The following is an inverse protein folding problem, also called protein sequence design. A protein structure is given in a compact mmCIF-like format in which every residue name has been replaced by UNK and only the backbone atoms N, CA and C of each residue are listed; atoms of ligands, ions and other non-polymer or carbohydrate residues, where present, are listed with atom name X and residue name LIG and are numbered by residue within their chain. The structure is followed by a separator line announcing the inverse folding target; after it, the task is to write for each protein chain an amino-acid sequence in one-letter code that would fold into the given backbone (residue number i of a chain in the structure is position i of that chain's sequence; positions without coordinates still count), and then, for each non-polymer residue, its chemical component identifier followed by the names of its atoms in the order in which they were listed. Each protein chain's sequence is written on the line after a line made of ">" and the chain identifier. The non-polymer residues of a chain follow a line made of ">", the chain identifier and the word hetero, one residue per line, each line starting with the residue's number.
data_IF_834813494391
#
_entry.id   IF_834813494391
#
_cell.length_a   1.000
_cell.length_b   1.000
_cell.length_c   1.000
_cell.angle_alpha   90.00
_cell.angle_beta   90.00
_cell.angle_gamma   90.00
#
_symmetry.space_group_name_H-M   'P 1'
#
loop_
_entity.id
_entity.type
_entity.pdbx_description
1 polymer ?
#
# COMPACT_ATOMS: atom_id res chain seq x y z
N UNK A 1 -7.25 -5.84 -12.17
CA UNK A 1 -5.97 -6.16 -12.25
C UNK A 1 -4.83 -6.56 -13.72
N UNK A 2 -3.55 -6.74 -13.60
CA UNK A 2 -2.88 -7.16 -14.98
C UNK A 2 -3.44 -8.30 -15.35
N UNK A 3 -4.16 -8.97 -16.20
CA UNK A 3 -4.65 -9.96 -17.04
C UNK A 3 -3.60 -11.06 -17.25
N UNK A 4 -2.19 -10.23 -17.82
CA UNK A 4 -1.03 -10.74 -18.71
C UNK A 4 0.26 -11.17 -17.63
N UNK A 5 -0.14 -10.73 -16.32
CA UNK A 5 0.43 -11.27 -14.69
C UNK A 5 -0.26 -12.67 -14.71
N UNK A 6 -1.80 -12.82 -14.53
CA UNK A 6 -1.82 -14.01 -14.06
C UNK A 6 -1.63 -14.87 -15.58
N UNK A 7 -1.51 -14.56 -16.65
CA UNK A 7 -1.44 -15.33 -17.39
C UNK A 7 0.01 -16.17 -17.63
N UNK A 8 0.63 -15.24 -17.10
CA UNK A 8 2.64 -15.65 -16.59
C UNK A 8 2.77 -16.30 -15.19
N UNK A 9 1.98 -15.97 -14.59
CA UNK A 9 1.88 -16.98 -13.29
C UNK A 9 1.30 -18.48 -13.47
N UNK A 10 -0.36 -18.52 -14.09
CA UNK A 10 -0.36 -19.59 -14.15
C UNK A 10 0.04 -20.37 -14.70
N UNK A 11 1.17 -20.02 -15.88
CA UNK A 11 1.81 -21.14 -16.90
C UNK A 11 2.51 -21.83 -16.25
N UNK A 12 3.03 -21.34 -15.40
CA UNK A 12 4.50 -21.79 -14.59
C UNK A 12 3.83 -22.88 -12.80
N UNK A 13 2.94 -22.35 -12.31
CA UNK A 13 2.58 -22.77 -11.62
C UNK A 13 0.77 -22.21 -10.78
N UNK A 14 0.29 -23.57 -10.53
CA UNK A 14 -1.18 -23.76 -10.27
C UNK A 14 -1.45 -22.96 -9.11
N UNK A 15 -0.73 -22.87 -8.07
CA UNK A 15 -0.49 -22.71 -6.83
C UNK A 15 0.15 -20.87 -6.36
N UNK A 16 -0.46 -20.26 -5.67
CA UNK A 16 0.37 -18.90 -5.50
C UNK A 16 0.12 -18.52 -4.15
N UNK A 17 1.34 -18.24 -3.97
CA UNK A 17 1.26 -17.65 -1.79
C UNK A 17 0.47 -16.38 -1.70
N UNK A 18 -0.50 -16.47 -1.00
CA UNK A 18 -0.91 -14.85 -0.25
C UNK A 18 -0.37 -14.43 1.15
N UNK A 19 0.43 -13.50 1.53
CA UNK A 19 0.70 -12.98 2.69
C UNK A 19 -0.81 -11.94 3.01
N UNK A 20 -1.50 -12.02 3.44
CA UNK A 20 -2.67 -11.16 3.51
C UNK A 20 -2.52 -10.84 4.61
N UNK A 21 -2.71 -8.84 4.74
CA UNK A 21 -2.83 -7.70 5.82
C UNK A 21 -4.21 -7.40 5.60
N UNK A 22 -4.31 -6.14 6.29
CA UNK A 22 -5.79 -5.64 5.95
C UNK A 22 -5.96 -5.26 4.86
N UNK A 23 -7.49 -4.73 4.81
CA UNK A 23 -8.14 -3.93 3.30
C UNK A 23 -8.31 -4.83 2.66
N UNK A 24 -9.73 -4.70 1.61
CA UNK A 24 -10.04 -5.38 0.66
C UNK A 24 -9.09 -6.30 -0.69
N UNK A 25 -7.72 -5.60 -0.66
CA UNK A 25 -7.07 -6.05 -1.72
C UNK A 25 -6.90 -7.61 -1.67
N UNK A 26 -6.25 -7.99 -0.38
CA UNK A 26 -6.03 -9.68 -0.09
C UNK A 26 -7.62 -10.59 -0.96
N UNK A 27 -8.45 -9.98 -0.70
CA UNK A 27 -9.72 -10.72 -1.17
C UNK A 27 -10.36 -10.62 -2.64
N UNK A 28 -10.05 -8.96 -2.62
CA UNK A 28 -10.07 -8.84 -4.67
C UNK A 28 -8.88 -9.42 -5.38
N UNK A 29 -7.93 -10.12 -4.90
CA UNK A 29 -6.72 -10.97 -5.65
C UNK A 29 -7.04 -12.06 -5.44
N UNK A 30 -7.65 -12.81 -4.71
CA UNK A 30 -8.18 -14.54 -3.94
C UNK A 30 -9.19 -14.86 -4.91
N UNK A 31 -10.26 -13.67 -5.06
CA UNK A 31 -11.34 -13.46 -5.98
C UNK A 31 -11.02 -13.93 -7.51
N UNK A 32 -9.76 -12.84 -7.71
CA UNK A 32 -9.48 -12.25 -9.15
C UNK A 32 -8.72 -14.19 -9.31
N UNK A 33 -7.88 -14.50 -8.89
CA UNK A 33 -7.29 -15.78 -8.77
C UNK A 33 -8.24 -16.35 -9.20
N UNK A 34 -9.06 -17.09 -8.22
CA UNK A 34 -10.16 -18.32 -8.27
C UNK A 34 -10.78 -18.09 -10.01
N UNK A 35 -11.46 -17.08 -9.53
CA UNK A 35 -11.92 -16.95 -11.13
C UNK A 35 -10.69 -17.42 -12.27
N UNK A 36 -9.92 -17.08 -12.78
CA UNK A 36 -8.62 -17.96 -13.53
C UNK A 36 -8.51 -19.08 -12.99
N UNK A 37 -9.24 -19.71 -12.07
CA UNK A 37 -8.41 -21.42 -12.21
C UNK A 37 -7.56 -21.69 -11.00
N UNK A 38 -6.83 -20.49 -10.40
CA UNK A 38 -5.75 -20.38 -9.88
C UNK A 38 -6.39 -21.05 -8.21
N UNK A 39 -5.23 -21.63 -7.42
CA UNK A 39 -5.38 -22.06 -6.41
C UNK A 39 -4.69 -21.12 -5.62
N UNK A 40 -5.12 -20.91 -4.14
CA UNK A 40 -4.51 -19.19 -3.81
C UNK A 40 -4.31 -20.10 -2.36
N UNK A 41 -2.98 -20.21 -1.70
CA UNK A 41 -2.88 -20.78 0.29
C UNK A 41 -2.65 -19.55 0.52
N UNK A 42 -3.13 -18.81 1.30
CA UNK A 42 -3.54 -17.38 1.76
C UNK A 42 -3.25 -17.51 3.53
N UNK A 43 -2.17 -16.68 4.40
CA UNK A 43 -2.05 -16.28 5.67
C UNK A 43 -2.50 -15.20 5.64
N UNK A 44 -3.26 -15.23 6.74
CA UNK A 44 -3.93 -14.67 7.00
C UNK A 44 -3.47 -13.94 8.83
N UNK A 45 -3.64 -12.86 8.93
CA UNK A 45 -3.57 -11.93 10.11
C UNK A 45 -4.92 -12.19 11.20
N UNK A 46 -5.04 -12.22 12.19
CA UNK A 46 -6.24 -12.26 13.16
C UNK A 46 -5.99 -11.19 13.46
N UNK A 47 -7.36 -10.61 13.16
CA UNK A 47 -7.86 -9.30 13.34
C UNK A 47 -7.17 -7.98 12.23
N UNK A 48 -6.36 -8.30 11.27
CA UNK A 48 -6.03 -7.73 10.63
C UNK A 48 -7.01 -7.64 9.10
N UNK A 49 -6.84 -9.07 8.71
CA UNK A 49 -7.23 -10.05 7.58
C UNK A 49 -8.88 -9.72 7.24
N UNK A 50 -9.48 -9.41 6.38
CA UNK A 50 -10.86 -9.67 6.30
C UNK A 50 -11.07 -11.08 6.38
N UNK A 51 -12.20 -11.56 6.59
CA UNK A 51 -13.07 -12.82 7.01
C UNK A 51 -13.40 -13.79 5.42
N UNK A 52 -13.79 -12.65 5.05
CA UNK A 52 -14.29 -13.22 3.28
C UNK A 52 -13.08 -14.05 2.74
N UNK A 53 -11.83 -13.44 2.39
CA UNK A 53 -10.65 -14.77 2.26
C UNK A 53 -10.74 -15.77 2.11
N UNK A 54 -11.72 -16.58 3.29
CA UNK A 54 -11.98 -17.67 3.16
C UNK A 54 -12.68 -18.65 1.96
N UNK A 55 -13.84 -17.41 1.65
CA UNK A 55 -14.57 -17.97 1.20
C UNK A 55 -13.38 -17.91 -0.59
N UNK A 56 -12.74 -17.06 -0.63
CA UNK A 56 -11.63 -16.97 -2.19
C UNK A 56 -10.83 -18.21 -1.91
N UNK A 57 -10.44 -17.75 -1.36
CA UNK A 57 -8.99 -18.98 -1.44
C UNK A 57 -8.71 -20.13 -1.26
N UNK A 58 -8.11 -20.92 -1.99
CA UNK A 58 -7.96 -22.80 -1.63
C UNK A 58 -8.09 -22.88 -0.35
N UNK A 59 -7.07 -22.35 0.47
CA UNK A 59 -6.62 -22.44 2.26
C UNK A 59 -6.00 -21.41 2.67
N UNK A 60 -6.91 -21.31 3.57
CA UNK A 60 -6.29 -20.12 4.40
C UNK A 60 -5.72 -20.52 6.00
N UNK A 61 -4.78 -20.11 6.46
CA UNK A 61 -4.03 -20.27 7.56
C UNK A 61 -4.27 -19.10 8.12
N UNK A 62 -4.63 -18.64 9.39
CA UNK A 62 -4.61 -17.60 10.44
C UNK A 62 -3.30 -17.46 11.11
N UNK A 63 -2.81 -16.56 11.46
CA UNK A 63 -1.66 -16.50 12.00
C UNK A 63 -1.93 -15.20 12.40
N UNK A 64 -0.78 -14.99 13.76
CA UNK A 64 -0.38 -13.63 14.67
C UNK A 64 0.36 -12.92 14.15
N UNK A 65 0.24 -11.85 14.17
CA UNK A 65 1.68 -10.99 13.55
C UNK A 65 3.19 -11.09 14.19
N UNK A 66 3.96 -12.31 14.04
CA UNK A 66 5.30 -12.54 14.28
C UNK A 66 4.98 -14.11 14.16
N UNK A 67 4.41 -14.76 13.95
CA UNK A 67 4.53 -16.22 13.88
C UNK A 67 4.88 -16.55 12.11
N UNK A 68 6.07 -16.14 12.30
CA UNK A 68 6.99 -16.70 11.20
C UNK A 68 6.71 -18.15 10.81
N UNK A 69 6.91 -19.12 11.49
CA UNK A 69 7.65 -20.17 11.42
C UNK A 69 6.15 -20.91 10.82
N UNK A 70 4.71 -20.42 11.30
CA UNK A 70 3.72 -21.25 11.10
C UNK A 70 3.42 -20.84 9.59
N UNK A 71 3.74 -19.27 8.96
CA UNK A 71 3.74 -18.91 7.86
C UNK A 71 4.17 -19.74 6.86
N UNK A 72 5.55 -20.06 6.63
CA UNK A 72 6.87 -20.83 6.40
C UNK A 72 6.17 -21.84 6.23
N UNK A 73 6.22 -22.51 6.68
CA UNK A 73 5.68 -24.40 6.96
C UNK A 73 4.22 -24.31 6.25
N UNK A 74 3.38 -23.30 6.27
CA UNK A 74 2.20 -22.89 5.20
C UNK A 74 2.32 -23.08 4.06
N UNK A 75 3.10 -22.51 3.64
CA UNK A 75 3.64 -22.46 2.25
C UNK A 75 4.19 -23.63 2.03
N UNK A 76 5.74 -24.13 2.39
CA UNK A 76 6.57 -25.18 1.92
C UNK A 76 5.32 -26.12 2.21
N UNK A 77 4.69 -26.63 3.19
CA UNK A 77 3.87 -28.08 3.26
C UNK A 77 2.80 -27.96 1.87
N UNK A 78 2.47 -26.87 1.27
CA UNK A 78 1.81 -26.74 -0.15
C UNK A 78 2.56 -26.71 -1.28
N UNK A 79 3.43 -27.29 -1.02
CA UNK A 79 4.78 -26.56 -2.45
C UNK A 79 4.32 -25.28 -2.87
N UNK A 80 4.27 -24.27 -2.46
CA UNK A 80 4.21 -22.95 -2.94
C UNK A 80 5.25 -22.41 -2.74
N UNK A 81 5.73 -21.71 -4.37
CA UNK A 81 7.14 -21.42 -4.93
C UNK A 81 7.15 -19.63 -4.65
N UNK A 82 5.95 -19.06 -5.14
CA UNK A 82 5.86 -17.73 -5.40
C UNK A 82 4.44 -17.10 -4.26
N UNK A 83 4.82 -16.21 -3.68
CA UNK A 83 3.69 -15.50 -2.60
C UNK A 83 3.72 -13.84 -3.04
N UNK A 84 2.67 -13.07 -3.30
CA UNK A 84 2.57 -11.77 -3.19
C UNK A 84 2.34 -11.56 -1.74
N UNK A 85 2.80 -10.25 -1.42
CA UNK A 85 2.43 -9.26 -0.04
C UNK A 85 1.20 -8.78 -0.66
N UNK A 86 0.18 -8.32 0.16
CA UNK A 86 -1.20 -7.76 -0.06
C UNK A 86 -1.95 -6.97 1.34
N UNK A 87 -2.24 -5.52 0.99
CA UNK A 87 -2.36 -5.05 2.27
C UNK A 87 -1.57 -4.66 3.64
N UNK A 88 -2.11 -3.82 4.25
CA UNK A 88 -1.22 -3.48 5.13
C UNK A 88 -1.20 -4.12 6.98
N UNK A 89 -0.47 -4.25 7.79
CA UNK A 89 -0.56 -4.40 9.34
C UNK A 89 -1.20 -3.13 10.33
N UNK A 90 -1.71 -2.87 10.86
CA UNK A 90 -2.06 -1.78 11.64
C UNK A 90 -0.83 -2.12 13.05
N UNK A 91 -0.08 -0.55 12.46
CA UNK A 91 0.95 -0.70 13.64
C UNK A 91 0.62 -0.49 15.03
N UNK A 92 -0.13 -0.20 15.51
CA UNK A 92 -0.61 -0.11 16.86
C UNK A 92 -0.97 -0.65 17.22
N UNK A 93 -2.05 -2.19 16.47
CA UNK A 93 -2.64 -2.99 16.70
C UNK A 93 -1.12 -4.50 17.17
N UNK A 94 -0.42 -4.39 16.17
CA UNK A 94 1.05 -5.07 16.08
C UNK A 94 2.02 -5.13 17.50
N UNK A 95 2.28 -3.73 17.84
CA UNK A 95 2.70 -3.57 18.79
C UNK A 95 2.23 -3.88 20.57
N UNK A 96 0.77 -4.32 20.01
CA UNK A 96 -0.08 -4.39 21.56
C UNK A 96 -0.33 -5.91 21.27
N UNK A 97 0.12 -7.12 20.13
CA UNK A 97 -0.64 -8.08 19.74
C UNK A 97 0.47 -8.72 19.43
N UNK A 98 2.03 -8.19 19.24
CA UNK A 98 2.76 -9.02 18.95
C UNK A 98 3.51 -10.15 19.20
N UNK A 99 3.17 -11.38 18.58
CA UNK A 99 3.57 -12.55 18.93
C UNK A 99 4.95 -13.30 17.85
N UNK A 100 5.86 -12.95 18.60
CA UNK A 100 7.33 -13.37 18.32
C UNK A 100 7.44 -15.08 18.43
N UNK A 101 7.82 -15.44 17.12
CA UNK A 101 8.02 -17.19 17.43
C UNK A 101 9.37 -16.80 17.64
N UNK A 102 10.10 -18.29 18.01
CA UNK A 102 11.56 -17.99 17.43
C UNK A 102 12.41 -18.19 16.32
N UNK A 103 11.42 -18.28 15.42
CA UNK A 103 11.82 -17.71 13.48
C UNK A 103 12.37 -16.22 13.30
N UNK A 104 11.17 -15.40 13.71
CA UNK A 104 11.15 -13.98 13.50
C UNK A 104 11.81 -13.26 14.76
N UNK A 105 12.24 -14.00 16.07
CA UNK A 105 13.32 -13.39 17.08
C UNK A 105 14.48 -12.97 15.92
N UNK A 106 15.05 -14.30 15.49
CA UNK A 106 16.13 -14.52 15.20
C UNK A 106 16.35 -13.43 13.93
N UNK A 107 15.08 -13.67 12.99
CA UNK A 107 14.84 -12.33 11.85
C UNK A 107 15.31 -11.23 12.00
N UNK A 108 14.42 -10.42 13.80
CA UNK A 108 14.41 -9.10 14.22
C UNK A 108 16.08 -9.00 14.68
N UNK A 109 16.67 -10.32 15.11
CA UNK A 109 17.90 -9.82 16.16
C UNK A 109 19.18 -9.74 15.12
N UNK A 110 18.94 -9.90 13.58
CA UNK A 110 19.68 -9.74 12.51
C UNK A 110 19.83 -8.27 11.83
N UNK A 111 18.92 -7.60 12.19
CA UNK A 111 18.50 -6.44 11.55
C UNK A 111 18.61 -5.17 12.30
N UNK A 112 20.07 -4.36 11.24
CA UNK A 112 20.81 -3.28 11.85
C UNK A 112 19.56 -1.73 12.64
N UNK A 113 18.59 -1.87 11.61
CA UNK A 113 17.62 -0.79 11.79
C UNK A 113 16.05 -1.90 11.93
N UNK A 114 15.03 -1.48 11.95
CA UNK A 114 14.09 -1.53 12.26
C UNK A 114 12.65 -1.04 11.94
N UNK A 115 13.08 -0.34 10.40
CA UNK A 115 12.03 0.13 9.15
C UNK A 115 11.42 -1.12 9.11
N UNK A 116 9.82 -0.59 8.36
CA UNK A 116 9.30 -1.73 7.95
C UNK A 116 9.89 -2.17 6.32
N UNK A 117 10.39 -1.08 6.06
CA UNK A 117 10.82 -1.72 4.65
C UNK A 117 12.31 -2.73 5.05
N UNK A 118 12.98 -2.36 5.60
CA UNK A 118 14.16 -3.45 6.11
C UNK A 118 13.16 -4.95 6.38
N UNK A 119 12.20 -4.55 7.15
CA UNK A 119 11.52 -5.87 7.81
C UNK A 119 11.12 -7.29 6.91
N UNK A 120 10.40 -5.90 5.77
CA UNK A 120 9.79 -6.83 4.81
C UNK A 120 10.85 -7.53 3.98
N UNK A 121 12.11 -6.71 3.65
CA UNK A 121 13.04 -7.45 2.99
C UNK A 121 13.76 -8.48 3.54
N UNK A 122 13.79 -8.20 4.88
CA UNK A 122 14.25 -9.12 5.36
C UNK A 122 13.51 -10.70 5.64
N UNK A 123 12.21 -10.14 5.22
CA UNK A 123 11.31 -11.63 5.43
C UNK A 123 11.15 -11.84 3.86
N UNK A 124 11.38 -11.37 3.12
CA UNK A 124 11.87 -11.47 1.27
C UNK A 124 12.81 -12.95 1.37
N UNK A 125 13.78 -12.33 1.96
CA UNK A 125 15.28 -12.77 2.21
C UNK A 125 14.92 -14.36 2.83
N UNK A 126 14.18 -14.40 3.84
CA UNK A 126 13.80 -15.23 4.58
C UNK A 126 12.86 -16.62 3.89
N UNK A 127 12.04 -16.01 3.00
CA UNK A 127 10.75 -16.62 2.59
C UNK A 127 11.76 -17.20 0.94
N UNK A 128 12.78 -16.68 0.98
CA UNK A 128 13.86 -16.58 -0.25
C UNK A 128 14.37 -18.40 0.00
N UNK A 129 15.10 -17.85 1.32
CA UNK A 129 16.01 -19.26 1.67
C UNK A 129 15.10 -20.65 1.77
N UNK A 130 13.66 -20.46 1.57
CA UNK A 130 13.30 -21.58 2.10
C UNK A 130 12.19 -22.19 0.52
N UNK A 131 13.12 -21.43 -0.71
CA UNK A 131 12.84 -21.19 -1.98
C UNK A 131 11.37 -20.94 -2.57
N UNK A 132 10.87 -19.96 -1.60
CA UNK A 132 9.50 -18.62 -1.73
C UNK A 132 10.06 -17.60 -2.23
N UNK A 133 9.78 -17.58 -3.71
CA UNK A 133 10.31 -16.36 -4.24
C UNK A 133 8.94 -14.84 -4.02
N UNK A 134 8.88 -14.11 -3.41
CA UNK A 134 7.79 -13.03 -3.24
C UNK A 134 8.14 -11.95 -4.85
N UNK A 135 6.90 -12.01 -4.99
CA UNK A 135 6.61 -11.42 -6.59
C UNK A 135 5.80 -9.77 -6.14
N UNK A 136 6.31 -9.27 -7.30
CA UNK A 136 6.08 -7.64 -7.27
C UNK A 136 4.39 -7.64 -7.53
N UNK A 137 4.07 -7.23 -6.15
CA UNK A 137 2.86 -6.42 -6.19
C UNK A 137 1.92 -5.42 -7.12
N UNK A 138 3.41 -4.33 -7.40
CA UNK A 138 3.32 -3.26 -8.01
C UNK A 138 3.13 -3.69 -10.08
N UNK A 139 3.36 -4.99 -10.21
CA UNK A 139 3.39 -5.49 -11.56
C UNK A 139 2.08 -5.74 -11.90
N UNK A 140 1.23 -6.58 -10.79
CA UNK A 140 -0.08 -7.21 -10.64
C UNK A 140 -1.44 -6.12 -10.62
N UNK A 141 -0.79 -4.67 -9.85
CA UNK A 141 -1.78 -3.24 -9.42
C UNK A 141 -1.09 -2.54 -10.25
N UNK A 142 -0.54 -3.02 -11.67
CA UNK A 142 0.01 -1.55 -12.51
C UNK A 142 -0.91 -1.05 -13.44
N UNK A 143 -2.44 -1.61 -13.89
CA UNK A 143 -3.77 -1.09 -14.09
C UNK A 143 -4.50 -0.36 -13.26
N UNK A 144 -4.03 0.11 -11.47
CA UNK A 144 -4.57 0.51 -10.55
C UNK A 144 -3.69 1.85 -10.46
N UNK A 145 -2.75 2.04 -11.12
CA UNK A 145 -1.63 2.61 -10.59
C UNK A 145 -1.87 4.46 -11.21
N UNK A 146 -2.19 4.99 -10.31
CA UNK A 146 -2.61 6.50 -10.62
C UNK A 146 -1.34 6.98 -11.86
N UNK A 147 -2.08 8.01 -13.01
CA UNK A 147 -2.03 7.99 -14.48
C UNK A 147 -1.47 9.54 -13.97
N UNK A 148 -0.14 9.97 -15.06
CA UNK A 148 0.46 11.33 -14.40
C UNK A 148 -0.86 12.22 -15.48
N UNK A 149 -0.65 13.60 -14.93
CA UNK A 149 -1.73 14.43 -15.19
C UNK A 149 -2.60 14.74 -14.53
N UNK A 150 -3.90 15.42 -15.10
CA UNK A 150 -5.72 15.33 -14.17
C UNK A 150 -5.94 14.19 -14.67
N UNK A 151 -6.41 13.97 -13.49
CA UNK A 151 -7.35 12.26 -13.34
C UNK A 151 -8.70 12.72 -13.83
N UNK A 152 -9.76 13.78 -12.64
CA UNK A 152 -10.72 13.94 -12.75
C UNK A 152 -10.78 15.07 -11.86
N UNK A 153 -11.71 16.16 -12.61
CA UNK A 153 -11.84 17.16 -11.69
C UNK A 153 -11.60 18.64 -12.58
N UNK A 154 -11.69 20.06 -12.41
CA UNK A 154 -11.33 21.00 -13.33
C UNK A 154 -9.44 20.84 -13.07
N UNK A 155 -8.94 21.72 -13.33
CA UNK A 155 -7.73 22.18 -13.71
C UNK A 155 -6.95 22.80 -12.22
N UNK A 156 -5.70 21.82 -11.51
CA UNK A 156 -5.68 23.10 -10.54
C UNK A 156 -5.28 24.56 -10.93
N UNK A 157 -5.66 25.14 -9.64
CA UNK A 157 -5.08 26.56 -9.48
C UNK A 157 -3.35 27.06 -9.93
N UNK A 158 -3.00 28.02 -9.85
CA UNK A 158 -1.19 28.23 -9.17
C UNK A 158 -1.00 28.15 -8.45
N UNK A 159 -2.16 28.22 -7.11
CA UNK A 159 -1.74 28.12 -5.87
C UNK A 159 -1.91 26.65 -4.79
N UNK A 160 -2.88 25.90 -5.69
CA UNK A 160 -2.56 24.76 -5.68
C UNK A 160 -1.48 23.54 -6.14
N UNK A 161 -1.04 23.94 -7.22
CA UNK A 161 -0.08 23.42 -8.00
C UNK A 161 1.50 23.86 -7.23
N UNK A 162 1.66 25.60 -6.34
CA UNK A 162 2.23 25.25 -5.87
C UNK A 162 2.38 24.88 -4.23
N UNK A 163 1.27 24.27 -3.58
CA UNK A 163 1.41 23.59 -2.46
C UNK A 163 1.23 21.56 -3.05
N UNK A 164 1.11 21.42 -4.06
CA UNK A 164 1.79 20.32 -4.26
C UNK A 164 3.40 20.32 -4.49
N UNK A 165 3.71 21.26 -5.20
CA UNK A 165 5.65 21.13 -4.85
C UNK A 165 5.73 21.63 -4.21
N UNK A 166 5.61 22.08 -3.17
CA UNK A 166 5.91 22.10 -1.60
C UNK A 166 5.60 20.92 -1.38
N UNK A 167 4.46 20.37 -0.97
CA UNK A 167 3.89 19.09 -1.02
C UNK A 167 5.05 17.85 -1.14
N UNK A 168 5.57 17.64 -2.19
CA UNK A 168 6.36 16.35 -2.84
C UNK A 168 7.67 17.20 -2.23
N UNK A 169 8.44 18.51 -2.24
CA UNK A 169 9.31 18.53 -0.85
C UNK A 169 9.40 18.10 -0.12
N UNK A 170 8.71 18.25 0.78
CA UNK A 170 8.04 17.42 2.19
C UNK A 170 8.32 16.16 2.30
N UNK A 171 7.53 15.70 1.24
CA UNK A 171 7.75 14.10 0.96
C UNK A 171 8.66 13.58 0.84
N UNK A 172 9.47 13.97 0.39
CA UNK A 172 11.12 14.24 0.17
C UNK A 172 11.87 13.82 1.39
N UNK A 173 12.03 14.88 1.84
CA UNK A 173 12.93 15.26 3.46
C UNK A 173 12.14 14.01 4.11
N UNK A 174 10.65 13.65 4.45
CA UNK A 174 10.32 13.01 5.29
C UNK A 174 10.90 11.69 5.02
N UNK A 175 10.79 10.73 3.99
CA UNK A 175 10.84 9.87 3.07
C UNK A 175 12.22 9.37 3.37
N UNK A 176 13.14 10.12 3.38
CA UNK A 176 14.54 9.76 4.18
C UNK A 176 14.61 9.44 6.12
N UNK A 177 13.43 9.76 6.38
CA UNK A 177 13.48 9.43 7.66
C UNK A 177 12.19 8.38 8.45
N UNK A 178 11.61 7.82 6.99
CA UNK A 178 10.06 6.73 7.41
C UNK A 178 9.27 7.26 8.22
N UNK A 179 8.81 8.50 7.82
CA UNK A 179 7.92 9.26 8.70
C UNK A 179 6.39 8.60 8.35
N UNK A 180 6.06 8.77 7.14
CA UNK A 180 5.09 8.72 6.46
C UNK A 180 4.88 9.02 4.94
N UNK A 181 3.68 9.11 4.35
CA UNK A 181 3.53 9.03 2.79
C UNK A 181 2.72 10.30 2.54
N UNK A 182 2.42 10.82 3.71
CA UNK A 182 0.87 12.01 2.95
C UNK A 182 1.54 13.25 3.61
N UNK A 183 1.08 14.68 3.57
CA UNK A 183 1.21 15.68 3.72
C UNK A 183 -0.11 16.49 3.08
N UNK A 184 -0.28 17.36 4.27
CA UNK A 184 -1.65 18.13 3.44
C UNK A 184 -1.34 19.50 4.09
N UNK A 185 -1.63 20.45 3.07
CA UNK A 185 -1.12 21.46 2.65
C UNK A 185 -2.43 22.88 2.77
N UNK A 186 -2.40 24.22 2.69
CA UNK A 186 -3.19 25.09 2.44
C UNK A 186 -2.22 26.61 2.06
N UNK A 187 -2.19 26.93 1.31
CA UNK A 187 -1.85 28.47 0.98
C UNK A 187 -0.59 28.74 1.21
N UNK A 188 0.74 27.24 0.95
CA UNK A 188 1.82 27.51 1.39
C UNK A 188 2.52 27.06 2.79
N UNK A 189 1.24 26.66 3.56
CA UNK A 189 1.69 26.46 4.83
C UNK A 189 1.00 24.51 5.31
N UNK A 190 2.07 24.23 5.43
CA UNK A 190 2.26 22.45 5.73
C UNK A 190 0.85 22.15 7.69
N UNK A 191 -0.25 21.86 6.87
CA UNK A 191 -0.99 21.82 8.46
C UNK A 191 -0.96 20.52 8.79
N UNK A 192 -0.68 19.40 8.29
CA UNK A 192 -0.13 17.82 8.85
C UNK A 192 0.88 17.20 7.93
N UNK A 193 1.40 16.28 8.49
CA UNK A 193 2.54 15.36 8.43
C UNK A 193 1.68 13.68 8.77
N UNK A 194 1.63 13.38 7.98
CA UNK A 194 1.17 11.71 8.44
C UNK A 194 2.05 10.92 8.93
N UNK A 195 2.16 10.48 10.40
CA UNK A 195 2.98 9.22 10.78
C UNK A 195 2.06 8.10 11.47
N UNK A 196 2.31 7.67 12.17
CA UNK A 196 2.10 6.58 13.14
C UNK A 196 0.26 6.35 13.35
N UNK A 197 -0.61 7.46 12.62
CA UNK A 197 -1.52 7.77 12.51
C UNK A 197 -2.61 6.95 11.26
N UNK A 198 -1.95 7.17 10.53
CA UNK A 198 -1.96 7.04 8.72
C UNK A 198 -3.22 8.14 8.35
N UNK A 199 -2.73 8.01 6.72
CA UNK A 199 -3.83 9.14 5.97
C UNK A 199 -4.44 9.65 6.12
N UNK A 200 -5.72 8.78 6.55
CA UNK A 200 -7.27 9.61 6.80
C UNK A 200 -7.11 10.42 8.55
N UNK A 201 -6.73 10.11 9.36
CA UNK A 201 -6.36 10.79 10.63
C UNK A 201 -5.52 12.11 10.29
N UNK A 202 -4.54 12.01 9.69
CA UNK A 202 -3.58 12.81 8.70
C UNK A 202 -4.61 14.29 8.32
N UNK A 203 -5.06 14.06 7.40
CA UNK A 203 -6.20 14.57 6.61
C UNK A 203 -7.27 14.80 7.42
N UNK A 204 -8.21 14.30 8.32
CA UNK A 204 -9.25 14.72 9.53
C UNK A 204 -8.68 16.36 10.40
N UNK A 205 -7.01 15.75 10.80
CA UNK A 205 -6.45 16.68 11.51
C UNK A 205 -6.21 18.02 10.77
N UNK A 206 -5.73 18.17 9.95
CA UNK A 206 -5.34 19.09 8.87
C UNK A 206 -6.57 19.67 8.40
N UNK A 207 -7.61 19.35 8.43
CA UNK A 207 -9.26 20.17 8.03
C UNK A 207 -9.40 20.87 9.40
N UNK A 208 -9.78 20.64 10.23
CA UNK A 208 -9.43 21.36 12.15
C UNK A 208 -8.76 22.70 12.31
N UNK A 209 -7.23 22.23 11.44
CA UNK A 209 -6.40 23.20 11.50
C UNK A 209 -6.60 24.86 10.50
N UNK A 210 -6.58 23.91 8.99
CA UNK A 210 -6.70 24.99 7.91
C UNK A 210 -8.36 25.11 7.26
N UNK A 211 -9.00 24.62 8.13
CA UNK A 211 -10.79 24.43 7.22
C UNK A 211 -10.43 24.22 5.85
N UNK A 212 -11.35 24.64 4.98
CA UNK A 212 -11.77 24.09 3.42
C UNK A 212 -10.59 24.00 2.94
N UNK A 213 -10.56 23.94 1.79
CA UNK A 213 -9.54 24.36 0.39
C UNK A 213 -8.07 23.24 0.69
N UNK A 214 -7.64 22.54 1.39
CA UNK A 214 -6.54 22.30 1.62
C UNK A 214 -6.25 20.60 0.58
N UNK A 215 -5.27 20.70 0.11
CA UNK A 215 -4.22 20.07 -0.97
C UNK A 215 -3.97 18.96 -0.10
N UNK A 216 -4.01 17.47 -0.07
CA UNK A 216 -2.99 16.32 -0.19
C UNK A 216 -2.45 16.11 -0.96
N UNK A 217 -1.18 15.70 -0.95
CA UNK A 217 0.26 15.15 -1.84
C UNK A 217 0.48 13.70 -0.50
N UNK A 218 0.53 12.86 -1.75
CA UNK A 218 0.59 11.55 -1.48
C UNK A 218 1.69 10.71 -2.26
N UNK A 219 2.73 10.41 -2.07
CA UNK A 219 3.60 9.20 -2.55
C UNK A 219 4.38 8.90 -2.03
N UNK A 220 5.30 7.48 -2.93
CA UNK A 220 5.86 6.99 -2.00
C UNK A 220 7.18 7.40 -1.00
N UNK A 221 7.47 6.86 -0.42
CA UNK A 221 8.93 6.84 0.37
C UNK A 221 10.43 6.60 -0.34
N UNK A 222 11.44 7.43 -0.92
CA UNK A 222 12.40 7.29 -1.50
C UNK A 222 13.19 5.93 -1.63
N UNK A 223 12.84 5.33 -0.70
CA UNK A 223 13.65 3.81 -0.66
C UNK A 223 12.90 2.87 -0.40
N UNK A 224 11.35 3.29 -0.83
CA UNK A 224 10.58 2.12 -0.43
C UNK A 224 10.19 1.22 -1.38
N UNK A 225 10.02 -0.24 -1.41
CA UNK A 225 10.29 -1.46 -1.40
C UNK A 225 8.84 -1.97 -2.24
N UNK A 226 8.81 -1.23 -3.50
CA UNK A 226 7.53 -1.08 -3.91
C UNK A 226 6.77 -2.77 -4.70
N UNK A 227 7.85 -3.58 -3.95
CA UNK A 227 7.27 -5.12 -4.13
C UNK A 227 5.92 -5.57 -3.18
N UNK A 228 6.35 -4.72 -1.73
CA UNK A 228 6.06 -5.06 -0.59
C UNK A 228 4.95 -4.21 -0.24
N UNK A 229 5.23 -2.89 -0.66
CA UNK A 229 4.55 -1.71 0.11
C UNK A 229 4.38 -0.80 -1.08
N UNK A 230 2.93 -0.44 -1.84
CA UNK A 230 2.81 0.55 -2.40
C UNK A 230 1.42 1.26 -1.65
N UNK A 231 1.67 2.41 -1.65
CA UNK A 231 1.01 3.48 -1.27
C UNK A 231 -0.39 3.16 -2.13
N UNK A 232 -1.30 3.35 -1.61
CA UNK A 232 -3.10 3.24 -1.64
C UNK A 232 -3.96 4.33 -1.31
N UNK A 233 -4.58 4.74 -2.11
CA UNK A 233 -5.73 5.85 -1.89
C UNK A 233 -7.06 5.05 -2.23
N UNK A 234 -8.14 4.63 -1.51
CA UNK A 234 -9.64 4.09 -2.02
C UNK A 234 -10.86 5.33 -1.14
N UNK A 235 -12.06 4.45 -1.77
CA UNK A 235 -13.10 5.58 -1.29
C UNK A 235 -13.23 6.27 -0.15
N UNK A 236 -12.53 5.54 0.90
CA UNK A 236 -12.60 6.03 2.24
C UNK A 236 -11.69 6.96 2.47
N UNK A 237 -10.31 7.38 1.92
CA UNK A 237 -9.49 8.62 1.55
C UNK A 237 -10.33 10.05 1.29
N UNK A 238 -10.96 9.65 -0.08
CA UNK A 238 -11.48 10.38 -1.02
C UNK A 238 -13.49 11.17 0.09
N UNK A 239 -13.41 10.40 1.09
CA UNK A 239 -15.00 10.75 1.88
C UNK A 239 -14.25 10.86 2.67
N UNK A 240 -13.05 10.60 3.22
CA UNK A 240 -12.44 11.51 4.68
C UNK A 240 -11.97 13.31 3.89
N UNK A 241 -11.65 13.80 2.93
CA UNK A 241 -11.23 14.41 2.12
C UNK A 241 -12.53 15.27 2.14
N UNK A 242 -13.47 15.07 2.08
CA UNK A 242 -14.85 15.31 1.29
C UNK A 242 -15.65 16.14 2.90
N UNK A 243 -15.23 15.52 3.75
CA UNK A 243 -15.77 15.93 5.26
C UNK A 243 -15.28 17.22 5.68
N UNK A 244 -13.85 17.33 5.46
CA UNK A 244 -12.79 18.41 5.83
C UNK A 244 -12.68 19.62 4.60
N UNK A 245 -13.76 18.86 3.92
CA UNK A 245 -13.87 19.77 2.62
C UNK A 245 -12.23 20.60 1.70
N UNK A 246 -11.25 19.09 1.74
CA UNK A 246 -10.32 19.11 1.27
C UNK A 246 -10.45 19.32 -0.20
N UNK A 247 -9.44 20.08 -0.87
CA UNK A 247 -9.99 20.11 -2.68
C UNK A 247 -9.12 19.19 -3.96
N UNK A 248 -8.17 18.72 -3.28
CA UNK A 248 -7.29 18.63 -4.41
C UNK A 248 -6.32 17.27 -3.52
N UNK A 249 -6.52 16.17 -3.90
CA UNK A 249 -5.33 15.17 -4.06
C UNK A 249 -3.88 15.35 -5.03
N UNK A 250 -3.16 15.22 -4.89
CA UNK A 250 -1.75 15.02 -5.25
C UNK A 250 -1.58 13.71 -5.42
N UNK A 251 -1.00 12.81 -6.09
CA UNK A 251 -0.91 11.07 -6.42
C UNK A 251 0.56 11.34 -6.97
N UNK A 252 1.82 10.41 -6.35
CA UNK A 252 2.81 9.96 -7.15
C UNK A 252 2.43 9.03 -8.21
N UNK A 253 2.30 9.76 -9.35
CA UNK A 253 2.40 8.90 -10.51
C UNK A 253 2.95 7.38 -11.31
N UNK A 254 2.29 6.54 -11.27
CA UNK A 254 3.05 4.78 -11.26
C UNK A 254 3.68 4.58 -10.27
N UNK A 255 3.50 4.94 -8.99
CA UNK A 255 3.93 4.95 -7.53
C UNK A 255 2.55 4.67 -6.17
N UNK A 256 1.49 5.27 -6.80
CA UNK A 256 0.46 5.20 -5.97
C UNK A 256 -0.77 4.62 -6.41
N UNK A 257 -1.69 3.59 -5.65
CA UNK A 257 -2.50 3.18 -6.13
C UNK A 257 -4.01 3.46 -6.27
N UNK A 258 -5.03 3.47 -6.67
CA UNK A 258 -6.04 3.75 -6.61
C UNK A 258 -7.09 2.53 -6.98
N UNK A 259 -7.09 2.13 -5.34
CA UNK A 259 -8.09 1.16 -5.56
C UNK A 259 -9.17 1.14 -5.71
N UNK A 260 -9.79 0.19 -6.92
CA UNK A 260 -10.64 0.15 -7.44
C UNK A 260 -10.57 1.67 -8.39
N UNK A 261 -10.10 1.94 -9.28
CA UNK A 261 -10.30 3.42 -9.95
C UNK A 261 -11.64 3.64 -10.40
N UNK A 262 -12.35 2.99 -11.33
CA UNK A 262 -13.64 3.47 -11.71
C UNK A 262 -14.15 3.83 -10.27
N UNK A 263 -14.67 3.60 -9.15
CA UNK A 263 -15.07 4.04 -8.06
C UNK A 263 -14.72 5.49 -7.18
N UNK A 264 -13.00 5.24 -7.19
CA UNK A 264 -12.72 6.42 -6.27
C UNK A 264 -12.79 7.60 -7.36
N UNK A 265 -12.58 7.75 -8.49
CA UNK A 265 -12.84 8.49 -9.37
C UNK A 265 -13.92 9.13 -9.87
N UNK A 266 -14.68 8.36 -9.92
CA UNK A 266 -16.44 8.80 -9.67
C UNK A 266 -16.80 9.05 -8.67
N UNK A 267 -16.51 8.83 -7.07
CA UNK A 267 -16.55 9.59 -5.62
C UNK A 267 -16.07 10.74 -5.73
N UNK A 268 -14.53 10.51 -6.19
CA UNK A 268 -14.07 11.99 -6.46
C UNK A 268 -14.79 13.33 -7.26
N UNK A 269 -15.30 12.76 -8.26
CA UNK A 269 -16.03 13.74 -9.10
C UNK A 269 -17.55 14.55 -8.61
N UNK A 270 -18.20 13.38 -7.54
CA UNK A 270 -19.03 13.55 -6.98
C UNK A 270 -18.93 14.22 -5.46
N UNK A 271 -17.96 14.41 -5.07
CA UNK A 271 -17.50 14.75 -3.86
C UNK A 271 -16.84 16.10 -4.29
N UNK A 272 -16.51 16.37 -5.65
CA UNK A 272 -15.99 17.82 -5.96
C UNK A 272 -14.21 17.46 -5.80
N UNK A 273 -13.92 16.57 -5.42
CA UNK A 273 -12.08 16.62 -5.01
C UNK A 273 -11.83 16.11 -6.40
N UNK A 274 -10.24 17.21 -6.46
CA UNK A 274 -9.85 16.87 -7.88
C UNK A 274 -8.84 15.33 -7.75
N UNK A 275 -8.58 15.56 -8.40
CA UNK A 275 -7.23 13.85 -8.49
C UNK A 275 -6.03 14.45 -9.39
N UNK A 276 -4.79 14.58 -9.34
CA UNK A 276 -3.94 14.66 -10.42
C UNK A 276 -2.61 13.66 -10.12
N UNK A 277 -2.09 13.60 -10.86
CA UNK A 277 -0.65 12.64 -10.77
C UNK A 277 -0.01 13.29 -11.37
N UNK A 278 1.03 13.24 -10.33
CA UNK A 278 2.33 13.97 -10.51
C UNK A 278 3.49 13.06 -10.43
N UNK A 279 4.42 13.73 -11.69
CA UNK A 279 5.59 12.52 -11.72
C UNK A 279 7.13 13.37 -10.64
N UNK A 280 7.66 11.77 -9.74
CA UNK A 280 9.23 12.67 -9.78
C UNK A 280 9.70 12.99 -10.56
N UNK A 281 10.67 14.18 -10.57
CA UNK A 281 11.50 13.97 -11.06
C UNK A 281 12.39 13.71 -10.57
N UNK A 282 12.98 12.40 -11.98
CA UNK A 282 14.15 11.27 -12.46
C UNK A 282 14.97 12.10 -11.67
N UNK A 283 15.56 11.13 -10.55
CA UNK A 283 17.14 11.44 -10.21
C UNK A 283 17.64 11.65 -11.55
N UNK A 284 18.50 12.21 -12.33
CA UNK A 284 19.09 12.25 -13.37
C UNK A 284 20.23 11.07 -12.70
N UNK A 285 20.27 10.16 -13.63
CA UNK A 285 21.17 9.08 -13.33
C UNK A 285 22.00 9.72 -13.75
N UNK A 286 22.87 9.56 -12.51
CA UNK A 286 25.03 9.40 -12.27
C UNK A 286 24.92 7.80 -13.12
N UNK A 287 25.22 8.34 -14.52
CA UNK A 287 25.58 7.16 -15.33
C UNK A 287 26.90 6.67 -14.72
#
# INVERSE_FOLDING_TARGET
>A
MDSSWFEKISKEHEVVGLIAGNGPLPVLFAREAKARGMKVVAVAHEGETLPELEEMAWVVQWVRVGELRKLIETFTKRDVKRTLLLGGIDKKRALKELCLDDWALRLIQRLQQRGDDTLLGALAEELGSHGICVLSSQELLRPWLAPEGLITGPAPTEQQEADVRLGIEALQAMGGLDIGQTVVLKEGVILAVEAIEGTDQAIGRAGLLGGPGAVVVKGSKPNQDMRFDVPVVGSKTITTMAQVEARLLALEAGRTLLLNPPEVIGLAQEKGVILVGWKARGGDGKD
#
